data_IF_324228189708
#
_entry.id   IF_324228189708
#
_cell.length_a   1.000
_cell.length_b   1.000
_cell.length_c   1.000
_cell.angle_alpha   90.00
_cell.angle_beta   90.00
_cell.angle_gamma   90.00
#
_symmetry.space_group_name_H-M   'P 1'
#
loop_
_entity.id
_entity.type
_entity.pdbx_description
1 polymer ?
#
# COMPACT_ATOMS: atom_id res chain seq x y z
N UNK A 1 -22.42 22.68 -30.65
CA UNK A 1 -21.63 22.69 -29.53
C UNK A 1 -22.43 21.52 -28.85
N UNK A 2 -22.35 20.24 -29.09
CA UNK A 2 -22.04 18.61 -28.86
C UNK A 2 -22.45 18.52 -27.25
N UNK A 3 -23.76 17.64 -26.90
CA UNK A 3 -24.06 17.27 -25.68
C UNK A 3 -22.47 16.93 -24.68
N UNK A 4 -21.84 17.35 -23.95
CA UNK A 4 -21.28 16.91 -22.75
C UNK A 4 -22.20 16.43 -21.82
N UNK A 5 -23.18 15.27 -21.97
CA UNK A 5 -23.82 14.93 -21.32
C UNK A 5 -22.98 13.62 -20.45
N UNK A 6 -21.91 13.80 -19.68
CA UNK A 6 -20.98 12.94 -19.06
C UNK A 6 -22.05 12.12 -17.94
N UNK A 7 -22.47 11.10 -19.11
CA UNK A 7 -23.21 9.64 -18.50
C UNK A 7 -22.60 9.34 -17.15
N UNK A 8 -22.58 9.45 -15.96
CA UNK A 8 -22.80 8.82 -14.98
C UNK A 8 -22.41 7.49 -15.36
N UNK A 9 -21.00 7.44 -14.90
CA UNK A 9 -20.90 5.21 -14.49
C UNK A 9 -22.24 4.67 -13.96
N UNK A 10 -22.77 3.47 -14.54
CA UNK A 10 -23.84 2.80 -13.77
C UNK A 10 -23.30 2.42 -12.41
N UNK A 11 -24.13 2.73 -11.44
CA UNK A 11 -23.89 2.14 -10.16
C UNK A 11 -22.88 1.25 -10.12
N UNK A 12 -22.95 0.37 -10.88
CA UNK A 12 -22.12 -0.87 -10.87
C UNK A 12 -20.99 -0.75 -11.36
N UNK A 13 -20.59 0.20 -12.11
CA UNK A 13 -19.15 0.45 -12.99
C UNK A 13 -18.48 1.34 -11.70
N UNK A 14 -19.52 2.19 -11.23
CA UNK A 14 -18.60 3.02 -9.93
C UNK A 14 -17.41 2.43 -8.58
N UNK A 15 -18.37 0.82 -8.03
CA UNK A 15 -18.55 0.07 -7.13
C UNK A 15 -17.69 -0.63 -7.93
N UNK A 16 -17.49 -1.56 -9.02
CA UNK A 16 -16.40 -2.30 -9.29
C UNK A 16 -14.61 -1.42 -9.88
N UNK A 17 -15.00 0.04 -9.74
CA UNK A 17 -13.92 0.57 -10.29
C UNK A 17 -12.88 1.18 -8.51
N UNK A 18 -14.41 1.20 -7.64
CA UNK A 18 -14.13 1.44 -6.12
C UNK A 18 -13.63 0.32 -5.52
N UNK A 19 -13.99 -1.03 -5.68
CA UNK A 19 -13.70 -2.20 -5.34
C UNK A 19 -12.11 -2.72 -5.95
N UNK A 20 -11.75 -2.01 -7.23
CA UNK A 20 -10.39 -2.67 -8.28
C UNK A 20 -9.25 -1.93 -6.92
N UNK A 21 -9.88 -0.65 -6.95
CA UNK A 21 -8.90 0.20 -6.47
C UNK A 21 -8.50 0.24 -5.06
N UNK A 22 -9.95 -0.01 -4.18
CA UNK A 22 -9.29 -0.65 -2.87
C UNK A 22 -8.60 -1.78 -2.91
N UNK A 23 -8.56 -2.65 -3.75
CA UNK A 23 -7.96 -4.03 -3.45
C UNK A 23 -6.81 -3.61 -3.80
N UNK A 24 -6.49 -2.89 -5.20
CA UNK A 24 -5.10 -2.51 -5.71
C UNK A 24 -4.07 -1.90 -5.09
N UNK A 25 -4.83 -0.89 -4.01
CA UNK A 25 -3.63 -0.68 -3.41
C UNK A 25 -3.54 -1.27 -1.89
N UNK A 26 -4.17 -1.70 -1.41
CA UNK A 26 -4.23 -3.01 -0.48
C UNK A 26 -3.45 -4.10 -0.11
N UNK A 27 -3.00 -4.55 -1.89
CA UNK A 27 -2.52 -5.32 -2.07
C UNK A 27 -0.88 -4.95 -2.19
N UNK A 28 -0.97 -3.54 -2.59
CA UNK A 28 0.52 -2.95 -3.09
C UNK A 28 0.91 -2.67 -1.51
N UNK A 29 0.25 -2.21 -0.61
CA UNK A 29 0.59 -1.97 0.95
C UNK A 29 0.87 -3.16 1.55
N UNK A 30 0.55 -4.46 1.40
CA UNK A 30 1.21 -5.60 2.00
C UNK A 30 2.39 -6.09 1.24
N UNK A 31 2.50 -5.79 -0.20
CA UNK A 31 3.73 -5.92 -0.96
C UNK A 31 4.92 -5.54 -0.49
N UNK A 32 4.79 -3.79 -0.16
CA UNK A 32 5.40 -3.27 0.58
C UNK A 32 5.94 -3.42 1.95
N UNK A 33 4.87 -3.75 2.97
CA UNK A 33 5.36 -4.55 4.41
C UNK A 33 5.89 -5.78 4.39
N UNK A 34 6.26 -6.31 2.98
CA UNK A 34 6.79 -7.64 2.77
C UNK A 34 8.40 -7.35 2.25
N UNK A 35 8.31 -6.63 1.47
CA UNK A 35 9.90 -5.67 1.94
C UNK A 35 10.17 -4.95 2.56
N UNK A 36 9.96 -4.27 3.49
CA UNK A 36 10.30 -3.66 4.60
C UNK A 36 10.45 -4.30 5.38
N UNK A 37 10.20 -5.49 5.67
CA UNK A 37 10.13 -7.19 6.63
C UNK A 37 11.58 -7.72 6.47
N UNK A 38 11.98 -7.81 4.63
CA UNK A 38 13.26 -8.14 4.61
C UNK A 38 14.45 -6.69 4.43
N UNK A 39 13.83 -6.11 4.46
CA UNK A 39 15.27 -4.88 4.60
C UNK A 39 15.39 -4.75 6.25
N UNK A 40 14.49 -4.60 6.72
CA UNK A 40 14.90 -5.28 8.48
C UNK A 40 15.74 -5.89 9.05
N UNK A 41 15.54 -7.04 8.35
CA UNK A 41 16.41 -8.14 8.49
C UNK A 41 17.74 -7.90 7.94
N UNK A 42 17.99 -7.57 6.96
CA UNK A 42 19.48 -7.27 5.97
C UNK A 42 19.46 -5.94 6.87
N UNK A 43 19.29 -4.96 7.26
CA UNK A 43 19.93 -3.93 8.30
C UNK A 43 20.44 -4.40 9.12
N UNK A 44 19.59 -5.12 9.92
CA UNK A 44 20.03 -6.18 11.04
C UNK A 44 21.11 -6.91 11.07
N UNK A 45 21.94 -7.54 10.07
CA UNK A 45 22.68 -8.33 9.65
C UNK A 45 23.93 -7.21 9.42
N UNK A 46 23.47 -6.19 8.58
CA UNK A 46 25.09 -4.82 8.33
C UNK A 46 25.35 -4.66 9.54
N UNK A 47 24.68 -4.19 10.77
CA UNK A 47 24.53 -3.31 11.79
C UNK A 47 25.36 -4.53 12.68
N UNK A 48 24.74 -6.12 12.58
CA UNK A 48 25.91 -6.67 13.55
C UNK A 48 24.74 -6.60 14.98
N UNK A 49 23.56 -6.01 14.93
CA UNK A 49 22.93 -5.69 16.33
C UNK A 49 22.16 -7.11 17.14
N UNK A 50 23.07 -8.26 16.57
CA UNK A 50 23.01 -9.19 17.41
C UNK A 50 21.66 -10.68 17.23
N UNK A 51 21.29 -11.60 17.08
CA UNK A 51 20.05 -12.59 16.69
C UNK A 51 19.01 -12.30 17.59
N UNK A 52 19.43 -11.68 18.93
CA UNK A 52 18.18 -11.18 19.42
C UNK A 52 16.77 -10.42 18.76
N UNK A 53 17.26 -9.37 18.23
CA UNK A 53 16.62 -8.63 17.71
C UNK A 53 15.69 -9.18 16.26
N UNK A 54 16.69 -9.69 15.93
CA UNK A 54 16.67 -11.28 14.60
C UNK A 54 14.96 -12.24 14.88
N UNK A 55 15.20 -12.49 15.80
CA UNK A 55 14.13 -13.54 16.52
C UNK A 55 12.45 -12.90 16.98
N UNK A 56 13.25 -11.46 17.42
CA UNK A 56 12.00 -10.45 17.65
C UNK A 56 11.35 -10.00 16.54
N UNK A 57 11.88 -9.53 15.44
CA UNK A 57 11.41 -9.21 13.75
C UNK A 57 10.54 -10.67 13.29
N UNK A 58 11.39 -11.79 13.54
CA UNK A 58 10.83 -13.13 12.44
C UNK A 58 9.59 -13.66 13.06
N UNK A 59 9.32 -13.59 14.12
CA UNK A 59 8.21 -13.82 15.35
C UNK A 59 6.77 -12.85 15.37
N UNK A 60 7.68 -11.89 15.56
CA UNK A 60 6.41 -10.84 15.87
C UNK A 60 6.00 -9.74 14.59
N UNK A 61 7.23 -10.16 13.62
CA UNK A 61 7.14 -8.90 12.53
C UNK A 61 5.84 -9.26 11.89
N UNK A 62 5.63 -10.71 11.35
CA UNK A 62 4.38 -10.99 10.98
C UNK A 62 3.06 -10.19 11.27
N UNK A 63 3.50 -10.36 12.87
CA UNK A 63 1.65 -9.90 13.32
C UNK A 63 2.02 -8.20 13.38
N UNK A 64 2.64 -7.89 13.93
CA UNK A 64 3.02 -5.94 13.57
C UNK A 64 2.74 -5.66 12.32
N UNK A 65 3.24 -6.22 11.07
CA UNK A 65 2.95 -5.97 10.09
C UNK A 65 1.49 -5.89 9.54
N UNK A 66 1.22 -7.57 10.04
CA UNK A 66 -0.29 -7.37 9.60
C UNK A 66 -1.42 -6.77 9.93
N UNK A 67 -0.77 -6.28 11.46
CA UNK A 67 -2.31 -5.10 11.89
C UNK A 67 -1.79 -3.84 11.72
N UNK A 68 -0.60 -3.30 11.33
CA UNK A 68 0.14 -2.06 10.44
C UNK A 68 -0.50 -2.01 9.27
N UNK A 69 -0.52 -3.42 8.34
CA UNK A 69 -1.47 -3.54 7.04
C UNK A 69 -3.28 -3.38 7.49
N UNK A 70 -3.83 -4.02 8.23
CA UNK A 70 -5.36 -3.73 8.45
C UNK A 70 -5.28 -2.28 9.00
N UNK A 71 -4.80 -1.40 9.55
CA UNK A 71 -4.98 -0.19 9.75
C UNK A 71 -4.70 0.31 9.02
N UNK A 72 -3.82 0.21 7.55
CA UNK A 72 -3.61 1.17 6.22
C UNK A 72 -4.38 0.62 5.28
N UNK A 73 -5.22 -0.40 5.64
CA UNK A 73 -6.64 -0.98 4.68
C UNK A 73 -7.38 -0.40 4.67
N UNK A 74 -7.75 0.31 6.44
CA UNK A 74 -9.01 0.59 6.90
C UNK A 74 -8.79 2.37 6.83
N UNK A 75 -7.72 2.96 6.75
CA UNK A 75 -7.07 4.25 6.52
C UNK A 75 -7.61 4.24 4.79
N UNK A 76 -7.15 3.63 4.05
CA UNK A 76 -7.08 4.02 2.89
C UNK A 76 -8.82 3.60 2.30
N UNK A 77 -9.44 2.85 3.09
CA UNK A 77 -10.87 2.80 2.66
C UNK A 77 -12.07 3.97 3.01
N UNK A 78 -11.47 4.28 3.98
CA UNK A 78 -11.92 5.87 4.70
C UNK A 78 -11.31 6.72 3.85
N UNK A 79 -10.54 6.76 3.28
CA UNK A 79 -9.74 7.65 2.35
C UNK A 79 -10.69 7.67 0.69
N UNK A 80 -10.97 6.59 0.43
CA UNK A 80 -11.20 6.02 -0.82
C UNK A 80 -13.03 6.61 -0.75
N UNK A 81 -13.38 5.69 0.54
CA UNK A 81 -14.58 5.86 0.80
C UNK A 81 -15.55 7.39 0.42
N UNK A 82 -14.90 8.25 0.75
CA UNK A 82 -15.12 9.91 0.74
C UNK A 82 -15.18 10.72 -0.38
N UNK A 83 -14.81 9.76 -1.69
CA UNK A 83 -14.81 10.35 -3.34
C UNK A 83 -16.19 10.59 -3.74
N UNK A 84 -16.63 11.53 -3.79
CA UNK A 84 -18.10 11.80 -4.49
C UNK A 84 -18.33 11.71 -5.80
N UNK A 85 -17.17 11.64 -6.61
CA UNK A 85 -16.97 11.41 -8.11
C UNK A 85 -15.68 10.67 -8.94
N UNK A 86 -16.02 10.00 -9.82
CA UNK A 86 -14.82 8.94 -10.14
C UNK A 86 -13.56 9.65 -10.50
N UNK A 87 -13.46 11.28 -10.84
CA UNK A 87 -12.05 11.62 -10.89
C UNK A 87 -11.82 11.84 -9.60
N UNK A 88 -12.42 12.57 -8.61
CA UNK A 88 -11.49 11.99 -7.33
C UNK A 88 -11.37 11.17 -6.67
N UNK A 89 -12.10 9.59 -7.09
CA UNK A 89 -11.75 8.69 -6.49
C UNK A 89 -10.59 8.32 -6.99
N UNK A 90 -10.20 8.35 -8.61
CA UNK A 90 -9.28 8.35 -9.11
C UNK A 90 -7.92 8.88 -8.58
N UNK A 91 -7.68 10.02 -9.00
CA UNK A 91 -7.19 11.07 -8.11
C UNK A 91 -6.14 10.60 -7.12
N UNK A 92 -7.75 10.26 -5.95
CA UNK A 92 -6.87 9.75 -4.47
C UNK A 92 -6.19 8.72 -4.15
N UNK A 93 -6.74 7.52 -5.22
CA UNK A 93 -6.07 6.22 -5.33
C UNK A 93 -4.94 6.33 -5.96
N UNK A 94 -4.30 7.11 -7.01
CA UNK A 94 -3.28 7.54 -7.61
C UNK A 94 -2.50 8.05 -6.56
N UNK A 95 -2.75 8.93 -6.02
CA UNK A 95 -2.04 9.42 -4.83
C UNK A 95 -1.53 8.11 -3.94
N UNK A 96 -2.47 7.47 -3.47
CA UNK A 96 -2.22 6.39 -2.53
C UNK A 96 -0.86 5.53 -3.41
N UNK A 97 -1.62 5.28 -4.44
CA UNK A 97 -0.30 4.23 -5.48
C UNK A 97 0.88 4.42 -5.84
N UNK A 98 1.03 6.44 -5.85
CA UNK A 98 2.25 6.77 -6.09
C UNK A 98 3.10 6.65 -4.47
N UNK A 99 2.48 7.01 -3.58
CA UNK A 99 3.37 7.22 -2.36
C UNK A 99 3.70 5.74 -1.59
N UNK A 100 2.76 4.85 -2.21
CA UNK A 100 3.16 3.47 -1.13
C UNK A 100 3.67 2.29 -2.73
N UNK A 101 3.31 3.03 -3.69
CA UNK A 101 4.79 2.51 -5.18
C UNK A 101 6.23 3.16 -5.02
N UNK A 102 6.46 4.48 -4.93
CA UNK A 102 7.53 5.32 -4.46
C UNK A 102 7.91 4.70 -3.28
N UNK A 103 7.16 4.45 -2.07
CA UNK A 103 7.89 3.89 -0.94
C UNK A 103 8.50 2.41 -1.17
N UNK A 104 7.93 1.35 -2.31
CA UNK A 104 8.12 -0.16 -2.44
C UNK A 104 9.49 0.51 -3.16
N UNK A 105 10.10 1.06 -4.25
CA UNK A 105 11.19 1.54 -5.03
C UNK A 105 12.23 2.03 -4.33
N UNK A 106 11.68 3.02 -3.26
CA UNK A 106 12.42 2.72 -1.96
C UNK A 106 13.22 1.60 -1.07
N UNK A 107 12.32 0.94 -1.22
CA UNK A 107 12.23 -0.24 -0.53
C UNK A 107 13.58 -1.34 -0.45
N UNK A 108 12.80 -1.55 -2.38
CA UNK A 108 13.78 -2.68 -3.26
C UNK A 108 15.06 -1.93 -3.41
N UNK A 109 15.68 -0.70 -3.73
CA UNK A 109 16.46 0.25 -3.94
C UNK A 109 17.67 -0.40 -2.62
N UNK A 110 17.25 0.29 -1.34
CA UNK A 110 17.55 -0.68 -0.41
C UNK A 110 18.30 -1.92 0.26
N UNK A 111 17.50 -2.31 -0.71
CA UNK A 111 17.97 -3.89 -0.90
C UNK A 111 18.85 -4.63 -1.60
N UNK A 112 18.82 -3.96 -2.73
CA UNK A 112 19.83 -3.90 -3.73
C UNK A 112 21.52 -3.22 -3.48
N UNK A 113 21.11 -2.52 -2.37
CA UNK A 113 22.35 -1.77 -2.03
C UNK A 113 23.36 -2.43 -0.69
N UNK A 114 22.28 -3.43 0.09
CA UNK A 114 22.65 -3.68 1.17
C UNK A 114 22.85 -5.33 1.34
N UNK A 115 21.95 -6.02 0.21
CA UNK A 115 22.04 -7.34 0.19
C UNK A 115 23.07 -7.36 -1.00
#
# INVERSE_FOLDING_TARGET
MADQQARWPSRALWWLLYALSWIGNSALALWLLLHLRINLIDINNFLGWGPWILIGVDKFGFLLLGLGWLVGVFVIELYLRGSDTLVTLLRRSGWVFMVVGGSLVISLGLQWLIG
#
